data_IF_394696279181
#
_entry.id   IF_394696279181
#
_cell.length_a   1.000
_cell.length_b   1.000
_cell.length_c   1.000
_cell.angle_alpha   90.00
_cell.angle_beta   90.00
_cell.angle_gamma   90.00
#
_symmetry.space_group_name_H-M   'P 1'
#
loop_
_entity.id
_entity.type
_entity.pdbx_description
1 polymer ?
#
# COMPACT_ATOMS: atom_id res chain seq x y z
N UNK A 1 0.38 21.63 -17.07
CA UNK A 1 0.75 20.29 -16.86
C UNK A 1 2.00 19.93 -16.22
N UNK A 2 2.66 19.35 -15.42
CA UNK A 2 4.00 19.45 -15.05
C UNK A 2 4.74 17.82 -15.95
N UNK A 3 3.67 16.81 -16.62
CA UNK A 3 4.14 16.13 -17.40
C UNK A 3 4.31 14.73 -16.70
N UNK A 4 3.95 14.60 -15.07
CA UNK A 4 3.94 13.62 -14.68
C UNK A 4 2.95 12.84 -14.79
N UNK A 5 3.72 11.30 -14.42
CA UNK A 5 2.67 10.00 -15.16
C UNK A 5 2.09 9.58 -13.34
N UNK A 6 0.99 9.57 -13.31
CA UNK A 6 0.33 8.81 -11.95
C UNK A 6 -0.28 7.46 -12.18
N UNK A 7 0.09 6.14 -11.28
CA UNK A 7 -0.44 5.09 -11.47
C UNK A 7 -0.65 4.36 -10.37
N UNK A 8 -1.97 3.53 -10.06
CA UNK A 8 -1.95 2.89 -8.85
C UNK A 8 -1.87 1.71 -9.59
N UNK A 9 -1.11 0.57 -8.74
CA UNK A 9 -1.09 -0.30 -8.98
C UNK A 9 -1.66 -1.52 -7.30
N UNK A 10 -2.17 -2.66 -7.94
CA UNK A 10 -2.67 -3.33 -6.90
C UNK A 10 -2.91 -4.92 -7.07
N UNK A 11 -2.46 -5.59 -5.68
CA UNK A 11 -2.15 -6.93 -5.82
C UNK A 11 -3.38 -7.54 -5.30
N UNK A 12 -5.27 -7.53 -5.84
CA UNK A 12 -5.91 -8.41 -5.57
C UNK A 12 -5.87 -9.58 -4.51
N UNK A 13 -6.11 -10.29 -3.31
CA UNK A 13 -5.91 -11.62 -2.99
C UNK A 13 -7.49 -10.85 -2.31
N UNK A 14 -8.08 -12.59 -2.24
CA UNK A 14 -9.99 -12.40 -1.91
C UNK A 14 -9.44 -12.10 0.10
N UNK A 15 -10.43 -11.52 0.18
CA UNK A 15 -10.58 -11.49 1.83
C UNK A 15 -10.14 -12.81 2.73
N UNK A 16 -9.93 -12.82 3.64
CA UNK A 16 -9.60 -13.47 4.86
C UNK A 16 -11.09 -14.76 4.67
N UNK A 17 -11.90 -13.73 5.25
CA UNK A 17 -13.28 -14.86 5.60
C UNK A 17 -14.03 -14.84 4.53
N UNK A 18 -14.72 -15.87 4.75
CA UNK A 18 -16.08 -16.24 3.87
C UNK A 18 -17.13 -15.82 3.97
N UNK A 19 -17.19 -15.80 5.81
CA UNK A 19 -18.55 -15.55 6.38
C UNK A 19 -18.84 -13.82 6.19
N UNK A 20 -20.06 -13.68 6.90
CA UNK A 20 -20.57 -12.44 7.49
C UNK A 20 -19.91 -11.67 8.61
N UNK A 21 -19.17 -12.56 9.19
CA UNK A 21 -18.36 -11.90 10.36
C UNK A 21 -17.15 -11.96 10.06
N UNK A 22 -16.61 -10.92 10.79
CA UNK A 22 -14.94 -10.55 10.57
C UNK A 22 -14.38 -11.81 10.60
N UNK A 23 -13.35 -12.09 10.35
CA UNK A 23 -11.96 -13.50 10.51
C UNK A 23 -11.00 -12.87 10.32
N UNK A 24 -10.53 -12.65 11.43
CA UNK A 24 -8.82 -12.10 12.42
C UNK A 24 -8.41 -13.23 11.53
N UNK A 25 -7.08 -12.46 10.74
CA UNK A 25 -5.65 -13.31 10.07
C UNK A 25 -5.14 -12.41 8.72
N UNK A 26 -5.00 -13.41 8.09
CA UNK A 26 -3.53 -13.17 7.40
C UNK A 26 -4.09 -12.80 5.71
N UNK A 27 -4.12 -12.47 4.73
CA UNK A 27 -4.38 -12.30 3.34
C UNK A 27 -3.65 -13.43 2.68
N UNK A 28 -4.07 -14.43 2.02
CA UNK A 28 -3.10 -15.24 1.37
C UNK A 28 -3.03 -15.14 -0.20
N UNK A 29 -2.05 -15.87 -0.61
CA UNK A 29 -1.62 -15.40 -1.89
C UNK A 29 0.24 -15.09 -1.51
N UNK A 30 0.66 -14.83 -2.86
CA UNK A 30 2.00 -14.56 -3.17
C UNK A 30 2.51 -12.96 -3.21
N UNK A 31 3.89 -12.51 -3.23
CA UNK A 31 3.64 -11.19 -3.68
C UNK A 31 3.73 -11.00 -5.38
N UNK A 32 3.38 -10.19 -5.81
CA UNK A 32 3.54 -9.99 -7.28
C UNK A 32 4.10 -8.99 -8.04
N UNK A 33 5.44 -9.18 -8.71
CA UNK A 33 6.11 -8.38 -9.16
C UNK A 33 5.54 -7.49 -10.40
N UNK A 34 5.23 -6.24 -10.45
CA UNK A 34 4.70 -5.06 -11.66
C UNK A 34 6.37 -4.95 -11.92
N UNK A 35 6.08 -5.26 -13.35
CA UNK A 35 7.11 -4.46 -14.35
C UNK A 35 6.80 -3.42 -15.29
N UNK A 36 6.65 -2.45 -15.22
CA UNK A 36 6.28 -0.85 -15.44
C UNK A 36 7.14 -0.44 -16.49
N UNK A 37 7.37 -0.82 -17.74
CA UNK A 37 7.90 -0.38 -18.96
C UNK A 37 7.16 1.28 -19.63
N UNK A 38 7.57 2.41 -19.23
CA UNK A 38 7.17 3.90 -19.61
C UNK A 38 8.42 4.13 -20.77
N UNK A 39 8.20 4.79 -22.15
CA UNK A 39 9.22 5.04 -23.23
C UNK A 39 8.63 6.45 -22.82
N UNK A 40 9.45 7.10 -23.56
CA UNK A 40 9.47 8.09 -23.27
C UNK A 40 10.42 9.19 -21.60
N UNK A 41 10.69 8.55 -20.82
CA UNK A 41 11.53 9.05 -19.58
C UNK A 41 12.76 9.70 -20.42
N UNK A 42 13.24 10.64 -19.58
CA UNK A 42 14.30 11.53 -19.71
C UNK A 42 15.34 10.39 -18.72
N UNK A 43 17.27 10.57 -18.59
CA UNK A 43 18.06 9.81 -18.11
C UNK A 43 18.08 10.60 -16.77
N UNK A 44 17.66 9.69 -15.80
CA UNK A 44 17.62 9.93 -14.25
C UNK A 44 16.17 10.17 -13.75
N UNK A 45 15.20 9.94 -14.53
CA UNK A 45 13.86 10.36 -14.20
C UNK A 45 14.04 9.06 -12.80
N UNK A 46 13.24 9.53 -11.84
CA UNK A 46 12.63 8.93 -10.46
C UNK A 46 10.88 8.89 -10.36
N UNK A 47 11.19 7.50 -9.96
CA UNK A 47 9.53 7.45 -9.24
C UNK A 47 9.62 7.64 -7.53
N UNK A 48 8.65 8.11 -7.25
CA UNK A 48 8.15 8.55 -5.92
C UNK A 48 7.33 7.61 -5.67
N UNK A 49 7.29 6.22 -5.14
CA UNK A 49 6.32 5.16 -4.40
C UNK A 49 5.75 5.37 -3.57
N UNK A 50 4.15 5.56 -2.92
CA UNK A 50 3.61 5.17 -1.94
C UNK A 50 3.25 4.21 -1.67
N UNK A 51 3.08 3.15 -0.69
CA UNK A 51 2.96 1.98 -0.22
C UNK A 51 1.77 2.02 0.69
N UNK A 52 0.52 1.20 0.59
CA UNK A 52 -0.26 0.96 1.49
C UNK A 52 -0.52 -0.74 1.45
N UNK A 53 -0.28 -0.97 2.82
CA UNK A 53 -0.43 -2.19 2.92
C UNK A 53 -0.64 -2.57 4.68
N UNK A 54 -0.19 -4.12 5.11
CA UNK A 54 -0.67 -4.73 6.63
C UNK A 54 0.19 -3.59 7.49
N UNK A 55 1.63 -3.06 7.03
CA UNK A 55 2.76 -2.60 7.74
C UNK A 55 2.44 -1.26 7.46
N UNK A 56 1.39 -0.35 7.09
CA UNK A 56 1.36 1.22 6.76
C UNK A 56 0.22 1.46 6.30
N UNK A 57 -0.28 2.32 6.84
CA UNK A 57 -1.64 2.79 6.49
C UNK A 57 -2.87 1.82 7.21
N UNK A 58 -2.64 0.85 7.93
CA UNK A 58 -3.49 -0.05 8.03
C UNK A 58 -3.81 -0.61 9.79
N UNK A 59 -5.02 0.25 9.79
CA UNK A 59 -5.71 0.15 11.20
C UNK A 59 -5.92 -0.93 11.66
N UNK A 60 -6.66 -2.06 11.32
CA UNK A 60 -6.79 -2.92 11.29
C UNK A 60 -6.31 -3.77 12.46
N UNK A 61 -4.97 -3.97 12.19
CA UNK A 61 -3.79 -4.86 13.49
C UNK A 61 -4.20 -3.91 14.16
N UNK A 62 -4.51 -2.71 14.30
CA UNK A 62 -4.09 -2.26 15.67
C UNK A 62 -5.89 -2.30 16.50
N UNK A 63 -6.54 -1.58 15.87
CA UNK A 63 -7.93 -2.34 16.26
C UNK A 63 -8.13 -4.05 16.88
N UNK A 64 -7.43 -4.62 15.91
CA UNK A 64 -7.71 -6.18 16.81
C UNK A 64 -6.75 -6.21 18.12
N UNK A 65 -5.62 -5.65 18.15
CA UNK A 65 -5.37 -5.80 19.19
C UNK A 65 -5.77 -4.83 20.49
N UNK A 66 -6.33 -4.14 20.35
CA UNK A 66 -7.34 -3.47 21.19
C UNK A 66 -8.79 -4.05 21.82
N UNK A 67 -9.15 -5.22 21.37
CA UNK A 67 -9.80 -6.18 21.00
C UNK A 67 -11.40 -5.89 21.05
N UNK A 68 -11.12 -4.79 19.36
CA UNK A 68 -12.59 -3.91 18.34
C UNK A 68 -13.54 -3.71 19.37
N UNK A 69 -13.36 -2.74 20.34
CA UNK A 69 -14.09 -1.86 20.91
C UNK A 69 -15.05 -1.53 19.78
N UNK A 70 -16.78 -1.70 20.39
CA UNK A 70 -17.42 -0.97 19.41
C UNK A 70 -17.61 0.37 19.55
N UNK A 71 -17.04 1.17 20.86
CA UNK A 71 -16.86 2.78 21.01
C UNK A 71 -15.26 2.47 21.66
N UNK A 72 -14.09 3.30 20.45
CA UNK A 72 -13.04 3.41 21.00
C UNK A 72 -12.74 4.84 21.67
N UNK A 73 -12.06 4.42 23.10
CA UNK A 73 -11.85 5.71 23.13
C UNK A 73 -10.74 6.94 22.95
N UNK A 74 -11.07 8.18 23.42
CA UNK A 74 -9.86 8.76 22.05
C UNK A 74 -8.75 8.66 22.83
N UNK A 75 -8.00 8.31 23.48
CA UNK A 75 -6.65 7.44 23.13
C UNK A 75 -6.51 6.16 22.28
N UNK A 76 -7.72 5.16 22.27
CA UNK A 76 -7.30 4.81 21.47
C UNK A 76 -7.61 5.06 19.79
N UNK A 77 -8.59 5.79 19.76
CA UNK A 77 -8.90 6.95 18.38
C UNK A 77 -7.24 7.43 17.95
N UNK A 78 -6.40 8.02 19.17
CA UNK A 78 -5.11 8.57 18.82
C UNK A 78 -4.35 7.24 18.07
N UNK A 79 -4.17 6.25 18.68
CA UNK A 79 -3.31 4.81 18.56
C UNK A 79 -4.18 4.62 16.97
N UNK A 80 -5.16 4.52 16.81
CA UNK A 80 -5.82 3.73 15.26
C UNK A 80 -5.33 5.01 14.26
N UNK A 81 -5.42 6.24 14.73
CA UNK A 81 -4.99 7.30 13.81
C UNK A 81 -3.78 6.98 13.50
N UNK A 82 -2.60 6.78 14.27
CA UNK A 82 -0.96 6.70 13.98
C UNK A 82 -0.99 5.93 13.29
N UNK A 83 -2.17 4.28 13.67
CA UNK A 83 -1.51 2.98 12.78
C UNK A 83 -2.27 3.61 11.41
N UNK A 84 -3.34 4.17 10.96
CA UNK A 84 -3.67 4.39 9.73
C UNK A 84 -2.78 5.71 9.36
N UNK A 85 -1.32 6.07 9.37
CA UNK A 85 -0.55 6.94 8.69
C UNK A 85 0.17 6.12 7.61
N UNK A 86 -0.29 6.68 6.60
CA UNK A 86 0.98 6.33 5.37
C UNK A 86 2.28 6.27 5.66
N UNK A 87 3.00 5.49 5.00
CA UNK A 87 4.44 5.46 4.85
C UNK A 87 4.55 6.72 4.41
N UNK A 88 6.22 6.65 4.72
CA UNK A 88 6.72 8.10 3.57
C UNK A 88 6.95 7.85 2.84
N UNK A 89 6.33 8.44 1.56
CA UNK A 89 6.93 8.24 0.06
C UNK A 89 8.36 7.79 -0.18
N UNK A 90 8.72 6.82 -0.63
CA UNK A 90 10.52 6.12 -1.05
C UNK A 90 10.63 6.72 -2.31
N UNK A 91 11.56 7.44 -3.04
CA UNK A 91 12.18 7.64 -3.92
C UNK A 91 12.79 6.17 -4.90
N UNK A 92 12.39 5.94 -6.03
CA UNK A 92 12.82 4.79 -6.53
C UNK A 92 13.32 5.04 -7.91
N UNK A 93 14.75 4.50 -7.86
CA UNK A 93 15.34 4.31 -9.62
C UNK A 93 14.44 3.99 -10.55
N UNK A 94 14.40 4.61 -11.87
CA UNK A 94 14.17 4.13 -13.14
C UNK A 94 15.06 3.59 -13.65
N UNK A 95 15.65 2.21 -14.24
CA UNK A 95 16.64 1.75 -15.15
C UNK A 95 15.97 1.56 -16.30
N UNK A 96 16.26 2.49 -17.11
CA UNK A 96 16.25 1.68 -18.96
C UNK A 96 14.51 1.90 -18.94
N UNK A 97 13.73 2.92 -18.62
CA UNK A 97 12.56 2.85 -18.54
C UNK A 97 11.38 2.34 -17.85
N UNK A 98 12.14 1.27 -17.13
CA UNK A 98 11.70 0.28 -16.24
C UNK A 98 11.37 0.19 -14.67
N UNK A 99 10.15 0.32 -14.32
CA UNK A 99 10.10 0.36 -12.82
C UNK A 99 9.57 -0.91 -12.26
N UNK A 100 10.43 -1.52 -11.30
CA UNK A 100 10.04 -2.87 -10.66
C UNK A 100 9.58 -2.70 -9.33
N UNK A 101 8.23 -3.26 -9.29
CA UNK A 101 7.55 -3.09 -8.14
C UNK A 101 6.50 -4.18 -7.29
N UNK A 102 7.20 -4.58 -6.14
CA UNK A 102 6.66 -6.02 -5.64
C UNK A 102 5.76 -5.53 -4.94
N UNK A 103 4.49 -6.04 -5.07
CA UNK A 103 3.38 -5.78 -4.18
C UNK A 103 2.99 -6.98 -3.21
N UNK A 104 3.01 -7.38 -2.21
CA UNK A 104 2.44 -8.03 -1.58
C UNK A 104 0.63 -7.98 -1.48
N UNK A 105 0.34 -9.66 -0.95
CA UNK A 105 -1.19 -9.61 -1.42
C UNK A 105 -2.22 -8.40 -0.40
N UNK A 106 -3.02 -8.15 -1.34
CA UNK A 106 -3.96 -6.85 -0.83
C UNK A 106 -2.97 -5.37 -0.54
N UNK A 107 -1.87 -5.48 -1.09
CA UNK A 107 -1.05 -4.50 -1.01
C UNK A 107 -1.65 -3.27 -2.44
N UNK A 108 -1.92 -1.91 -2.10
CA UNK A 108 -1.68 -1.19 -2.95
C UNK A 108 -0.43 -0.21 -3.13
N UNK A 109 -0.13 0.17 -4.59
CA UNK A 109 0.79 1.02 -4.63
C UNK A 109 0.82 2.48 -5.40
N UNK A 110 0.73 3.56 -5.57
CA UNK A 110 0.55 5.01 -5.84
C UNK A 110 2.20 5.18 -6.14
N UNK A 111 2.28 5.09 -7.50
CA UNK A 111 3.42 5.93 -8.48
C UNK A 111 3.06 7.31 -8.89
N UNK A 112 4.23 7.87 -8.67
CA UNK A 112 4.36 9.00 -9.46
C UNK A 112 5.58 9.11 -10.52
N UNK A 113 5.58 8.82 -11.37
CA UNK A 113 6.40 9.39 -12.58
C UNK A 113 6.70 10.58 -12.56
N UNK A 114 8.39 11.37 -12.83
CA UNK A 114 8.53 12.52 -12.92
C UNK A 114 9.55 12.52 -14.30
#
# INVERSE_FOLDING_TARGET
KDGSVVLALWNYAPPVGTTASYTFGKPQGASKQFIVKVSHLAAGDHATVWRLGRHHGDVIRAFNAMGRPAYPSREQIEVLRQAAKLAAPRQQAVHDGTLRVDIPPQGLVVVVLH
#
